data_IF_793292482967
#
_entry.id   IF_793292482967
#
_cell.length_a   1.000
_cell.length_b   1.000
_cell.length_c   1.000
_cell.angle_alpha   90.00
_cell.angle_beta   90.00
_cell.angle_gamma   90.00
#
_symmetry.space_group_name_H-M   'P 1'
#
loop_
_entity.id
_entity.type
_entity.pdbx_description
1 polymer ?
#
# COMPACT_ATOMS: atom_id res chain seq x y z
N UNK A 1 48.26 -62.97 -7.25
CA UNK A 1 48.10 -62.12 -5.87
C UNK A 1 47.76 -60.84 -5.81
N UNK A 2 46.54 -60.08 -6.46
CA UNK A 2 46.19 -59.00 -6.97
C UNK A 2 45.64 -58.58 -5.84
N UNK A 3 46.41 -57.21 -5.22
CA UNK A 3 45.92 -56.11 -4.14
C UNK A 3 44.44 -54.98 -4.63
N UNK A 4 43.68 -54.65 -3.89
CA UNK A 4 42.72 -54.34 -4.15
C UNK A 4 43.47 -52.44 -3.94
N UNK A 5 42.57 -52.05 -5.45
CA UNK A 5 42.58 -50.51 -5.21
C UNK A 5 41.59 -49.86 -4.17
N UNK A 6 41.68 -49.52 -3.17
CA UNK A 6 41.16 -48.76 -1.67
C UNK A 6 41.28 -47.12 -2.16
N UNK A 7 41.87 -46.71 -3.03
CA UNK A 7 41.61 -45.09 -3.60
C UNK A 7 40.62 -44.42 -3.98
N UNK A 8 39.68 -45.15 -4.18
CA UNK A 8 38.28 -44.69 -5.41
C UNK A 8 37.30 -43.57 -3.96
N UNK A 9 37.17 -44.91 -3.03
CA UNK A 9 36.36 -44.69 -2.06
C UNK A 9 36.45 -43.52 -1.30
N UNK A 10 38.11 -42.96 -1.27
CA UNK A 10 38.07 -42.03 -0.32
C UNK A 10 37.96 -40.62 -0.82
N UNK A 11 37.81 -40.77 -2.10
CA UNK A 11 38.06 -39.77 -3.04
C UNK A 11 36.32 -38.87 -3.17
N UNK A 12 36.09 -39.76 -3.35
CA UNK A 12 34.03 -39.83 -3.88
C UNK A 12 33.65 -39.08 -2.32
N UNK A 13 34.00 -39.63 -1.40
CA UNK A 13 33.15 -39.36 0.03
C UNK A 13 33.77 -38.22 0.48
N UNK A 14 34.98 -37.41 0.46
CA UNK A 14 35.48 -36.18 0.47
C UNK A 14 34.24 -35.14 -0.61
N UNK A 15 34.23 -35.73 -1.71
CA UNK A 15 33.55 -34.77 -2.44
C UNK A 15 32.36 -34.62 -2.19
N UNK A 16 31.46 -35.58 -1.70
CA UNK A 16 29.98 -35.37 -0.94
C UNK A 16 30.46 -35.00 0.19
N UNK A 17 30.44 -34.73 1.17
CA UNK A 17 30.80 -34.10 2.55
C UNK A 17 31.03 -32.72 2.08
N UNK A 18 31.99 -31.88 1.12
CA UNK A 18 32.23 -30.74 0.13
C UNK A 18 30.42 -30.11 -0.08
N UNK A 19 30.11 -31.03 -0.65
CA UNK A 19 28.46 -30.86 -1.71
C UNK A 19 27.45 -30.53 -0.70
N UNK A 20 27.53 -31.59 -0.08
CA UNK A 20 27.09 -31.22 1.55
C UNK A 20 27.23 -30.14 2.73
N UNK A 21 28.27 -29.79 2.64
CA UNK A 21 28.55 -28.39 3.31
C UNK A 21 28.62 -27.58 2.95
N UNK A 22 28.18 -27.33 1.51
CA UNK A 22 28.11 -25.83 0.62
C UNK A 22 26.66 -26.20 0.57
N UNK A 23 25.85 -27.06 0.36
CA UNK A 23 24.57 -26.59 0.22
C UNK A 23 24.28 -26.67 1.58
N UNK A 24 24.65 -27.31 2.92
CA UNK A 24 24.25 -26.17 4.29
C UNK A 24 24.22 -24.93 4.51
N UNK A 25 25.57 -24.86 3.73
CA UNK A 25 25.86 -23.39 4.07
C UNK A 25 24.73 -22.10 3.22
N UNK A 26 24.46 -22.82 1.67
CA UNK A 26 23.42 -22.47 1.08
C UNK A 26 22.19 -22.31 1.68
N UNK A 27 21.47 -23.00 2.47
CA UNK A 27 20.40 -22.99 3.37
C UNK A 27 20.62 -22.13 4.66
N UNK A 28 21.50 -22.09 5.13
CA UNK A 28 22.09 -21.16 5.81
C UNK A 28 21.85 -19.56 6.04
N UNK A 29 21.79 -18.88 4.28
CA UNK A 29 21.99 -17.88 3.67
C UNK A 29 20.39 -17.63 3.67
N UNK A 30 19.30 -18.20 3.45
CA UNK A 30 17.62 -18.23 3.46
C UNK A 30 17.44 -17.10 4.92
N UNK A 31 17.94 -16.36 4.66
CA UNK A 31 17.18 -15.09 5.37
C UNK A 31 16.10 -14.50 5.30
N UNK A 32 14.97 -14.72 6.30
CA UNK A 32 13.42 -14.41 6.32
C UNK A 32 13.51 -13.23 5.73
N UNK A 33 12.93 -13.29 4.47
CA UNK A 33 12.32 -11.81 3.00
C UNK A 33 11.21 -12.04 4.13
N UNK A 34 11.17 -10.33 4.37
CA UNK A 34 9.91 -9.76 5.01
C UNK A 34 9.03 -9.59 3.74
N UNK A 35 8.11 -10.04 3.89
CA UNK A 35 7.19 -10.74 3.21
C UNK A 35 5.93 -9.12 2.65
N UNK A 36 5.74 -7.99 4.16
CA UNK A 36 4.83 -7.57 4.41
C UNK A 36 5.57 -6.05 4.80
N UNK A 37 4.68 -4.79 3.91
CA UNK A 37 4.18 -5.29 2.73
C UNK A 37 4.44 -5.10 1.74
N UNK A 38 3.85 -5.48 0.81
CA UNK A 38 4.37 -5.98 -1.31
C UNK A 38 4.13 -4.87 -1.83
N UNK A 39 3.22 -3.89 -1.52
CA UNK A 39 3.33 -2.80 -2.55
C UNK A 39 3.38 -1.24 -1.49
N UNK A 40 3.69 -0.32 -1.79
CA UNK A 40 3.60 0.84 -0.78
C UNK A 40 2.94 1.94 -2.16
N UNK A 41 2.22 2.75 -1.14
CA UNK A 41 1.68 3.91 -1.55
C UNK A 41 1.80 5.26 -1.21
N UNK A 42 2.20 5.75 -2.15
CA UNK A 42 1.93 7.23 -1.73
C UNK A 42 0.62 8.09 -1.73
N UNK A 43 0.05 8.59 -0.62
CA UNK A 43 -1.37 9.00 -0.58
C UNK A 43 -1.24 10.56 -0.96
N UNK A 44 -2.29 10.76 -1.91
CA UNK A 44 -2.22 12.25 -2.01
C UNK A 44 -4.36 12.80 -1.94
N UNK A 45 -5.02 13.67 -0.98
CA UNK A 45 -6.14 13.48 -0.91
C UNK A 45 -6.71 14.64 -1.17
N UNK A 46 -7.41 15.09 -1.75
CA UNK A 46 -8.14 16.15 -1.85
C UNK A 46 -9.81 15.69 -1.53
N UNK A 47 -10.19 16.54 -0.01
CA UNK A 47 -10.97 16.54 0.53
C UNK A 47 -12.38 17.59 -0.07
N UNK A 48 -13.12 17.32 -0.68
CA UNK A 48 -14.20 18.51 -1.74
C UNK A 48 -15.26 18.72 -0.56
N UNK A 49 -15.95 19.86 -0.42
CA UNK A 49 -16.88 20.81 0.43
C UNK A 49 -17.21 20.84 -1.20
N UNK A 50 -19.13 20.84 -0.49
CA UNK A 50 -20.31 21.33 -1.58
C UNK A 50 -21.09 21.99 -0.29
N UNK A 51 -21.29 23.37 -0.37
CA UNK A 51 -22.27 23.84 0.52
C UNK A 51 -21.89 23.75 1.99
N UNK A 52 -20.58 23.85 2.06
CA UNK A 52 -20.19 23.93 3.98
C UNK A 52 -19.97 22.44 4.32
N UNK A 53 -20.04 21.27 3.45
CA UNK A 53 -19.99 19.83 3.94
C UNK A 53 -19.27 19.09 3.37
N UNK A 54 -18.77 18.21 3.51
CA UNK A 54 -17.93 17.03 2.70
C UNK A 54 -18.69 16.30 1.63
N UNK A 55 -18.42 16.29 0.48
CA UNK A 55 -19.41 15.67 -0.61
C UNK A 55 -18.48 14.62 -1.55
N UNK A 56 -16.97 14.83 -1.72
CA UNK A 56 -16.09 13.64 -1.85
C UNK A 56 -14.70 13.85 -1.46
N UNK A 57 -14.02 12.51 -1.55
CA UNK A 57 -12.36 12.63 -1.60
C UNK A 57 -11.85 11.93 -2.59
N UNK A 58 -11.37 13.15 -3.19
CA UNK A 58 -10.56 12.52 -4.72
C UNK A 58 -9.01 11.96 -3.91
N UNK A 59 -8.74 10.96 -4.53
CA UNK A 59 -7.46 10.46 -3.75
C UNK A 59 -6.83 9.89 -5.28
N UNK A 60 -5.21 10.34 -5.09
CA UNK A 60 -4.10 10.16 -5.94
C UNK A 60 -3.26 8.93 -5.71
N UNK A 61 -3.47 8.07 -5.69
CA UNK A 61 -2.54 6.64 -5.18
C UNK A 61 -1.26 6.46 -5.83
N UNK A 62 -0.16 6.78 -5.55
CA UNK A 62 1.23 6.73 -6.15
C UNK A 62 1.88 5.68 -5.82
N UNK A 63 1.82 4.55 -6.83
CA UNK A 63 2.57 3.11 -6.38
C UNK A 63 4.04 3.59 -6.60
N UNK A 64 4.96 2.48 -5.95
CA UNK A 64 6.13 2.08 -5.91
C UNK A 64 6.89 1.95 -7.02
N UNK A 65 8.03 2.07 -7.34
CA UNK A 65 9.23 1.60 -8.54
C UNK A 65 8.77 0.12 -8.76
N UNK A 66 8.39 -0.61 -7.70
CA UNK A 66 8.43 -2.23 -8.26
C UNK A 66 7.12 -2.92 -8.62
N UNK A 67 6.28 -2.10 -8.21
CA UNK A 67 4.47 -1.85 -9.08
C UNK A 67 4.27 -1.70 -10.17
N UNK A 68 4.74 -0.18 -10.15
CA UNK A 68 4.82 0.65 -11.31
C UNK A 68 5.54 -0.20 -12.66
N UNK A 69 6.56 -0.85 -12.09
CA UNK A 69 7.79 -1.83 -13.31
C UNK A 69 6.76 -2.79 -13.86
N UNK A 70 6.02 -3.64 -12.89
CA UNK A 70 5.26 -4.73 -13.03
C UNK A 70 3.66 -4.23 -13.79
N UNK A 71 3.20 -3.11 -13.43
CA UNK A 71 2.27 -2.60 -14.16
C UNK A 71 2.56 -2.42 -15.58
N UNK A 72 3.59 -1.83 -16.03
CA UNK A 72 3.83 -1.02 -17.37
C UNK A 72 4.33 -2.40 -18.28
N UNK A 73 4.82 -3.31 -17.71
CA UNK A 73 5.93 -4.13 -17.98
C UNK A 73 5.44 -4.15 -19.88
N UNK A 74 5.84 -4.42 -20.56
CA UNK A 74 5.46 -4.76 -22.60
C UNK A 74 4.10 -3.80 -22.48
N UNK A 75 3.58 -3.33 -21.95
CA UNK A 75 2.33 -2.22 -22.49
C UNK A 75 2.73 -1.08 -23.80
N UNK A 76 4.08 -0.22 -23.15
CA UNK A 76 4.40 0.39 -24.06
C UNK A 76 5.93 0.24 -25.11
N UNK A 77 6.08 0.81 -25.68
CA UNK A 77 7.22 0.86 -26.72
C UNK A 77 8.49 1.21 -25.62
N UNK A 78 10.05 0.47 -25.59
CA UNK A 78 11.02 1.07 -24.85
C UNK A 78 11.00 2.73 -24.59
N UNK A 79 11.00 3.59 -23.25
CA UNK A 79 11.10 5.05 -23.59
C UNK A 79 10.20 5.61 -23.51
N UNK A 80 9.39 5.22 -23.97
CA UNK A 80 7.30 5.44 -23.98
C UNK A 80 6.66 5.23 -22.65
N UNK A 81 5.79 6.56 -22.54
CA UNK A 81 4.73 6.48 -21.12
C UNK A 81 3.27 5.60 -21.85
N UNK A 82 2.65 4.62 -20.70
CA UNK A 82 1.71 3.55 -21.01
C UNK A 82 0.80 4.87 -21.09
N UNK A 83 -0.17 4.75 -21.84
CA UNK A 83 -1.47 5.80 -22.01
C UNK A 83 -2.09 5.97 -21.16
N UNK A 84 -3.35 6.13 -20.89
CA UNK A 84 -4.39 6.23 -20.07
C UNK A 84 -5.71 5.23 -21.03
N UNK A 85 -5.37 5.15 -22.44
CA UNK A 85 -6.41 4.11 -22.70
C UNK A 85 -5.93 2.97 -22.58
N UNK A 86 -4.74 2.40 -22.54
CA UNK A 86 -4.01 0.94 -22.06
C UNK A 86 -3.98 0.52 -20.55
N UNK A 87 -3.76 1.76 -19.45
CA UNK A 87 -4.42 1.34 -18.21
C UNK A 87 -6.17 0.79 -18.12
N UNK A 88 -7.17 1.67 -19.08
CA UNK A 88 -8.27 1.63 -18.90
C UNK A 88 -9.11 0.64 -18.31
N UNK A 89 -8.35 -1.22 -18.78
CA UNK A 89 -8.81 -1.87 -17.97
C UNK A 89 -8.76 -2.68 -16.81
N UNK A 90 -7.37 -2.45 -16.58
CA UNK A 90 -6.26 -2.23 -14.88
C UNK A 90 -7.77 -1.31 -14.16
N UNK A 91 -7.51 -0.14 -14.37
CA UNK A 91 -8.42 0.99 -13.56
C UNK A 91 -9.43 0.66 -13.60
N UNK A 92 -10.33 -0.38 -14.41
CA UNK A 92 -11.53 -0.33 -14.19
C UNK A 92 -11.64 -1.38 -12.64
N UNK A 93 -10.57 -2.44 -13.30
CA UNK A 93 -10.74 -3.86 -12.43
C UNK A 93 -10.71 -3.27 -11.04
N UNK A 94 -9.58 -2.29 -10.82
CA UNK A 94 -8.95 -1.94 -9.32
C UNK A 94 -10.32 -0.97 -8.47
N UNK A 95 -11.09 -0.06 -9.35
CA UNK A 95 -11.95 0.77 -8.81
C UNK A 95 -13.11 -0.25 -8.53
N UNK A 96 -13.92 -1.10 -9.32
CA UNK A 96 -14.56 -2.16 -9.44
C UNK A 96 -14.32 -3.00 -8.10
N UNK A 97 -13.43 -3.31 -7.64
CA UNK A 97 -12.98 -4.14 -6.49
C UNK A 97 -13.35 -3.33 -4.85
N UNK A 98 -12.95 -1.82 -5.12
CA UNK A 98 -12.63 -1.01 -4.06
C UNK A 98 -13.72 -1.05 -2.89
N UNK A 99 -14.78 -1.35 -3.21
CA UNK A 99 -16.20 -1.40 -2.14
C UNK A 99 -16.20 -2.92 -1.49
N UNK A 100 -15.90 -4.04 -1.91
CA UNK A 100 -15.46 -5.00 -1.41
C UNK A 100 -14.31 -5.10 0.05
N UNK A 101 -13.39 -4.27 -0.25
CA UNK A 101 -11.89 -3.32 0.21
C UNK A 101 -12.29 -2.46 1.05
N UNK A 102 -14.10 -2.35 1.68
CA UNK A 102 -13.89 -1.00 2.19
C UNK A 102 -13.01 0.85 1.58
N UNK A 103 -13.43 0.33 0.67
CA UNK A 103 -12.62 1.32 -0.25
C UNK A 103 -11.03 1.99 -0.06
N UNK A 104 -10.35 0.63 1.20
CA UNK A 104 -9.60 1.36 2.05
C UNK A 104 -9.42 2.67 2.65
N UNK A 105 -10.57 3.37 2.74
CA UNK A 105 -10.36 4.94 2.91
C UNK A 105 -11.91 4.67 4.24
N UNK A 106 -11.23 4.96 5.10
CA UNK A 106 -12.24 5.29 6.42
C UNK A 106 -12.39 6.69 6.57
N UNK A 107 -14.05 7.87 6.89
CA UNK A 107 -14.00 9.12 6.69
C UNK A 107 -15.02 8.77 8.00
N UNK A 108 -14.46 9.71 8.81
CA UNK A 108 -15.30 9.54 10.37
C UNK A 108 -16.03 11.63 10.07
N UNK A 109 -17.17 11.62 10.48
CA UNK A 109 -17.35 13.33 10.33
C UNK A 109 -18.39 13.14 11.28
N UNK A 110 -18.09 14.18 12.79
CA UNK A 110 -18.36 14.43 14.08
C UNK A 110 -18.69 12.55 14.98
N UNK A 111 -17.59 11.90 14.72
CA UNK A 111 -17.52 11.09 15.51
C UNK A 111 -17.83 9.76 14.56
N UNK A 112 -19.25 9.72 13.46
CA UNK A 112 -20.04 9.14 12.56
C UNK A 112 -19.12 8.57 11.47
N UNK A 113 -18.80 7.03 11.15
CA UNK A 113 -18.73 6.95 10.12
C UNK A 113 -19.56 7.25 8.66
N UNK A 114 -19.08 7.61 7.67
CA UNK A 114 -20.04 7.86 6.37
C UNK A 114 -20.08 7.10 5.24
N UNK A 115 -21.14 7.01 4.75
CA UNK A 115 -20.46 5.71 3.51
C UNK A 115 -20.41 6.34 2.00
N UNK A 116 -19.69 5.93 1.02
CA UNK A 116 -19.26 6.31 0.06
C UNK A 116 -20.30 5.62 -0.91
N UNK A 117 -20.73 6.34 -1.97
CA UNK A 117 -21.48 5.78 -3.45
C UNK A 117 -20.16 5.04 -4.26
N UNK A 118 -20.84 4.09 -4.79
CA UNK A 118 -19.81 3.35 -5.97
C UNK A 118 -19.28 4.33 -6.92
N UNK A 119 -18.26 3.84 -7.21
CA UNK A 119 -17.02 4.86 -7.64
C UNK A 119 -17.76 4.69 -9.10
N UNK A 120 -17.53 5.65 -9.58
CA UNK A 120 -17.67 5.94 -11.05
C UNK A 120 -16.62 6.98 -11.92
N UNK A 121 -15.48 7.83 -11.42
CA UNK A 121 -14.79 8.74 -12.04
C UNK A 121 -13.28 7.70 -11.02
N UNK A 122 -12.28 7.60 -12.41
CA UNK A 122 -11.43 6.67 -11.97
C UNK A 122 -10.52 6.62 -13.14
N UNK A 123 -9.46 6.89 -13.44
CA UNK A 123 -7.71 6.62 -14.26
C UNK A 123 -7.20 6.05 -13.80
N UNK A 124 -6.18 5.48 -14.44
CA UNK A 124 -4.90 5.52 -14.11
C UNK A 124 -3.83 5.97 -15.12
N UNK A 125 -2.40 6.47 -14.50
CA UNK A 125 -1.82 7.16 -15.94
C UNK A 125 -0.08 6.50 -15.09
N UNK A 126 0.82 6.68 -15.95
CA UNK A 126 2.11 6.91 -15.77
C UNK A 126 2.12 8.09 -16.01
N UNK A 127 3.14 8.57 -15.13
CA UNK A 127 4.01 9.67 -14.93
C UNK A 127 5.27 9.89 -15.29
N UNK A 128 5.95 11.06 -15.71
CA UNK A 128 7.26 11.23 -16.49
C UNK A 128 8.25 10.52 -15.51
N UNK A 129 7.93 10.24 -14.44
CA UNK A 129 8.82 9.69 -13.35
C UNK A 129 8.80 8.28 -13.53
N UNK A 130 7.70 7.78 -14.44
CA UNK A 130 7.93 6.35 -14.53
C UNK A 130 6.94 5.60 -13.53
N UNK A 131 6.23 6.44 -12.52
CA UNK A 131 5.44 5.81 -11.40
C UNK A 131 3.70 5.46 -12.21
N UNK A 132 3.16 4.70 -12.06
CA UNK A 132 1.49 4.58 -11.73
C UNK A 132 0.99 5.27 -10.82
N UNK A 133 0.22 6.03 -10.79
CA UNK A 133 -0.81 6.82 -10.34
C UNK A 133 -2.33 6.45 -10.57
N UNK A 134 -3.03 5.86 -9.50
CA UNK A 134 -4.45 5.62 -9.77
C UNK A 134 -5.51 6.58 -9.24
N UNK A 135 -6.00 7.18 -9.87
CA UNK A 135 -6.74 8.33 -9.32
C UNK A 135 -8.29 8.00 -9.54
N UNK A 136 -8.49 7.49 -7.83
CA UNK A 136 -10.32 7.71 -7.79
C UNK A 136 -11.11 9.05 -7.35
N UNK A 137 -12.26 9.38 -7.41
CA UNK A 137 -12.86 9.98 -6.52
C UNK A 137 -14.34 9.31 -6.03
N UNK A 138 -14.31 9.40 -5.03
CA UNK A 138 -15.02 8.81 -3.73
C UNK A 138 -16.16 9.35 -3.41
N UNK A 139 -17.34 9.70 -4.15
CA UNK A 139 -18.51 10.51 -3.15
C UNK A 139 -18.98 9.99 -2.21
N UNK A 140 -19.41 10.64 -1.30
CA UNK A 140 -20.16 10.45 -0.40
C UNK A 140 -21.77 10.30 -0.34
N UNK A 141 -22.14 8.92 -0.19
CA UNK A 141 -23.61 8.84 -0.19
C UNK A 141 -24.15 9.95 -0.18
N UNK A 142 -23.86 10.90 0.95
CA UNK A 142 -25.37 12.25 1.56
C UNK A 142 -23.78 12.96 2.02
N UNK A 143 -23.72 13.89 1.62
CA UNK A 143 -23.09 15.36 2.04
C UNK A 143 -23.33 15.72 3.52
N UNK A 144 -22.07 15.73 4.27
CA UNK A 144 -22.14 15.62 5.44
C UNK A 144 -20.84 17.01 6.41
N UNK A 145 -21.63 17.05 7.19
CA UNK A 145 -20.43 18.60 7.63
C UNK A 145 -19.49 18.06 8.55
N UNK A 146 -18.52 18.80 8.41
CA UNK A 146 -17.56 18.08 9.63
C UNK A 146 -18.13 17.58 10.79
N UNK A 147 -18.77 18.70 11.37
CA UNK A 147 -18.83 19.25 12.56
C UNK A 147 -17.94 19.39 13.27
N UNK A 148 -17.55 19.32 14.97
CA UNK A 148 -16.09 19.34 15.66
C UNK A 148 -14.99 19.07 15.29
N UNK A 149 -14.99 17.90 14.17
CA UNK A 149 -14.16 17.55 14.21
C UNK A 149 -14.38 16.02 12.79
N UNK A 150 -13.41 15.83 12.34
CA UNK A 150 -13.44 14.94 11.00
C UNK A 150 -11.82 13.70 11.85
N UNK A 151 -11.98 12.43 10.60
CA UNK A 151 -10.67 12.02 10.16
C UNK A 151 -10.59 11.10 9.05
N UNK A 152 -10.28 11.11 8.48
CA UNK A 152 -9.70 10.46 7.26
C UNK A 152 -8.19 9.72 7.66
N UNK A 153 -8.68 8.26 7.18
CA UNK A 153 -7.67 6.92 7.31
C UNK A 153 -7.91 6.41 5.73
N UNK A 154 -6.42 6.22 4.99
CA UNK A 154 -6.76 5.45 4.19
C UNK A 154 -5.34 4.34 5.02
N UNK A 155 -5.99 3.28 4.44
CA UNK A 155 -5.44 1.52 4.83
C UNK A 155 -5.61 0.50 4.43
N UNK A 156 -4.91 -0.46 4.40
CA UNK A 156 -5.12 -1.66 3.85
C UNK A 156 -5.34 -2.69 5.48
N UNK A 157 -6.31 -2.94 6.32
CA UNK A 157 -6.63 -3.73 7.35
C UNK A 157 -5.50 -4.62 7.37
N UNK A 158 -4.97 -6.00 6.38
CA UNK A 158 -3.95 -6.43 6.50
C UNK A 158 -2.93 -5.99 6.25
N UNK A 159 -2.23 -5.18 6.02
CA UNK A 159 -1.35 -4.30 5.72
C UNK A 159 -0.78 -5.25 4.35
N UNK A 160 -1.05 -6.02 3.14
CA UNK A 160 -0.87 -5.94 2.34
C UNK A 160 0.02 -4.97 1.24
N UNK A 161 -0.72 -3.90 1.63
CA UNK A 161 -0.44 -2.67 0.85
C UNK A 161 -0.03 -1.54 2.15
N UNK A 162 0.88 -0.62 2.04
CA UNK A 162 1.22 0.58 2.91
C UNK A 162 0.89 1.67 2.46
N UNK A 163 -0.02 2.01 2.88
CA UNK A 163 -0.55 3.78 2.10
C UNK A 163 -0.18 4.75 3.43
N UNK A 164 1.12 5.70 2.61
CA UNK A 164 1.52 6.81 3.48
C UNK A 164 1.16 7.65 2.73
N UNK A 165 0.20 8.86 3.65
CA UNK A 165 0.17 10.31 3.14
C UNK A 165 1.49 10.86 2.71
N UNK A 166 1.61 11.48 1.19
CA UNK A 166 2.72 12.39 1.04
C UNK A 166 2.71 13.50 2.20
N UNK A 167 4.12 13.98 2.27
CA UNK A 167 4.27 14.82 3.56
C UNK A 167 3.38 16.29 3.02
N UNK A 168 3.53 17.30 4.15
CA UNK A 168 2.70 18.47 3.87
C UNK A 168 3.47 19.43 2.91
N UNK A 169 2.98 20.42 2.29
CA UNK A 169 1.23 20.17 1.82
C UNK A 169 0.62 19.93 1.13
N UNK A 170 1.57 18.45 0.50
CA UNK A 170 1.33 17.45 -0.78
C UNK A 170 0.21 16.55 -0.47
N UNK A 171 0.00 15.80 0.87
CA UNK A 171 -0.56 14.70 1.30
C UNK A 171 -1.82 14.95 1.38
N UNK A 172 -2.70 15.90 2.09
CA UNK A 172 -4.06 16.62 1.90
C UNK A 172 -4.37 18.33 1.62
N UNK A 173 -5.44 18.11 0.64
CA UNK A 173 -5.81 19.27 0.39
C UNK A 173 -7.54 19.62 0.53
N UNK A 174 -7.65 20.69 1.19
CA UNK A 174 -9.39 21.16 1.47
C UNK A 174 -9.66 21.85 0.50
N UNK A 175 -10.26 21.72 -0.74
CA UNK A 175 -10.93 22.10 -1.70
C UNK A 175 -12.75 22.18 -1.21
N UNK A 176 -12.26 24.21 -1.74
CA UNK A 176 -13.64 24.68 -1.09
C UNK A 176 -14.09 24.57 -0.13
N UNK A 177 -13.71 24.20 0.91
CA UNK A 177 -13.22 23.98 2.26
C UNK A 177 -13.98 25.84 3.28
N UNK A 178 -15.02 25.53 4.19
CA UNK A 178 -15.36 26.80 5.00
C UNK A 178 -14.42 27.36 5.45
N UNK A 179 -14.44 28.66 5.84
CA UNK A 179 -13.30 29.47 5.98
C UNK A 179 -13.03 28.65 8.09
N UNK A 180 -11.93 28.93 8.46
CA UNK A 180 -11.21 28.27 9.44
C UNK A 180 -11.27 26.50 9.11
N UNK A 181 -11.85 26.11 8.50
CA UNK A 181 -11.39 24.47 8.31
C UNK A 181 -9.76 24.23 7.91
N UNK A 182 -9.37 23.13 9.13
CA UNK A 182 -7.99 22.87 8.82
C UNK A 182 -7.41 21.36 8.62
N UNK A 183 -6.58 20.52 8.27
CA UNK A 183 -6.30 19.74 8.48
C UNK A 183 -4.90 19.52 8.87
N UNK A 184 -4.73 18.49 9.86
CA UNK A 184 -3.42 17.99 10.34
C UNK A 184 -3.35 16.22 10.22
N UNK A 185 -1.62 15.94 9.85
CA UNK A 185 -1.39 14.63 9.63
C UNK A 185 -1.14 14.10 11.49
N UNK A 186 -1.54 13.06 11.42
CA UNK A 186 -1.07 12.35 12.77
C UNK A 186 -0.31 11.10 12.05
N UNK A 187 0.77 11.02 12.33
CA UNK A 187 1.56 9.72 11.89
C UNK A 187 1.44 8.69 13.49
N UNK A 188 1.50 7.41 12.87
CA UNK A 188 1.41 6.35 14.21
C UNK A 188 2.35 6.76 15.32
N UNK A 189 2.81 6.51 16.41
CA UNK A 189 3.63 6.36 16.77
C UNK A 189 5.47 5.50 15.76
N UNK A 190 6.23 6.02 15.54
CA UNK A 190 7.32 4.64 14.88
C UNK A 190 7.62 3.79 15.93
N UNK A 191 6.87 2.91 15.44
CA UNK A 191 7.81 1.37 15.63
C UNK A 191 9.45 1.54 16.15
N UNK A 192 9.40 1.29 17.19
CA UNK A 192 10.79 1.24 17.63
C UNK A 192 11.60 -0.04 16.72
N UNK A 193 13.03 0.47 16.81
CA UNK A 193 13.82 -0.55 16.12
C UNK A 193 13.94 -2.05 16.03
N UNK A 194 13.20 -2.24 17.16
CA UNK A 194 12.97 -3.83 17.70
C UNK A 194 11.67 -4.13 17.37
N UNK A 195 10.70 -3.52 17.25
CA UNK A 195 9.52 -4.02 16.88
C UNK A 195 9.20 -4.30 15.15
N UNK A 196 10.32 -3.46 14.63
CA UNK A 196 10.11 -3.60 12.99
C UNK A 196 10.60 -4.65 13.01
N UNK A 197 11.67 -5.41 13.57
CA UNK A 197 12.75 -6.51 13.20
C UNK A 197 11.52 -8.00 13.63
N UNK A 198 10.42 -7.64 14.56
CA UNK A 198 9.42 -8.72 14.78
C UNK A 198 8.42 -8.97 13.92
N UNK A 199 8.22 -7.74 12.69
CA UNK A 199 7.07 -7.67 11.31
C UNK A 199 8.08 -9.17 10.73
N UNK A 200 8.18 -9.67 11.17
CA UNK A 200 8.76 -11.10 9.96
C UNK A 200 7.20 -12.07 9.24
N UNK A 201 7.53 -12.14 8.31
CA UNK A 201 6.58 -13.20 7.78
C UNK A 201 5.69 -13.99 8.96
N UNK A 202 6.11 -14.85 9.56
CA UNK A 202 5.60 -15.61 10.76
C UNK A 202 4.81 -14.83 11.72
N UNK A 203 4.76 -13.32 11.91
CA UNK A 203 4.17 -12.48 12.34
C UNK A 203 2.70 -12.41 11.72
N UNK A 204 3.30 -12.11 10.10
CA UNK A 204 1.69 -11.84 9.23
C UNK A 204 1.02 -13.18 9.55
N UNK A 205 1.47 -14.39 9.07
CA UNK A 205 0.77 -15.24 9.14
C UNK A 205 0.11 -15.82 10.15
N UNK A 206 0.63 -15.95 11.42
CA UNK A 206 0.28 -15.76 12.80
C UNK A 206 -0.76 -15.20 13.01
N UNK A 207 -0.93 -13.69 12.39
CA UNK A 207 -2.24 -12.50 12.81
C UNK A 207 -3.60 -13.47 12.21
N UNK A 208 -4.09 -13.18 13.76
CA UNK A 208 -5.76 -13.82 13.06
C UNK A 208 -6.24 -12.84 12.00
N UNK A 209 -7.17 -13.43 11.12
CA UNK A 209 -8.08 -12.77 10.57
C UNK A 209 -9.21 -11.52 11.47
N UNK A 210 -8.82 -10.38 10.48
CA UNK A 210 -9.05 -9.37 11.29
C UNK A 210 -8.80 -8.74 12.67
N UNK A 211 -7.42 -9.03 12.85
CA UNK A 211 -6.61 -8.06 13.07
C UNK A 211 -6.48 -6.62 13.31
N UNK A 212 -6.45 -6.26 11.86
CA UNK A 212 -6.78 -4.94 11.15
C UNK A 212 -5.41 -4.30 11.57
N UNK A 213 -4.20 -4.93 11.47
CA UNK A 213 -2.99 -4.33 11.59
C UNK A 213 -2.36 -3.09 11.11
N UNK A 214 -2.86 -3.19 9.99
CA UNK A 214 -2.94 -2.04 8.86
C UNK A 214 -3.00 -0.73 9.43
N UNK A 215 -4.75 -0.59 10.09
CA UNK A 215 -5.28 0.05 10.45
C UNK A 215 -4.32 1.11 11.90
N UNK A 216 -3.10 0.01 12.78
CA UNK A 216 -2.47 0.53 13.23
C UNK A 216 -1.42 1.01 12.91
N UNK A 217 -0.99 0.46 12.11
CA UNK A 217 0.66 1.28 11.53
C UNK A 217 0.09 2.75 10.45
N UNK A 218 -1.12 2.74 9.65
CA UNK A 218 -1.73 4.21 9.16
C UNK A 218 -1.16 5.38 9.86
N UNK A 219 -1.32 6.56 9.47
CA UNK A 219 -1.47 7.51 9.59
C UNK A 219 -2.59 8.27 9.33
N UNK A 220 -3.28 8.95 10.54
CA UNK A 220 -4.44 9.51 9.89
C UNK A 220 -5.11 10.98 9.86
N UNK A 221 -5.02 11.16 9.00
CA UNK A 221 -5.86 13.04 8.91
C UNK A 221 -6.94 13.81 9.88
N UNK A 222 -6.39 14.51 10.63
CA UNK A 222 -7.62 15.04 11.48
C UNK A 222 -8.31 16.28 10.73
N UNK A 223 -9.66 16.74 10.75
CA UNK A 223 -10.10 17.67 9.76
C UNK A 223 -10.66 18.41 11.48
N UNK A 224 -10.56 19.71 11.34
CA UNK A 224 -10.94 20.55 12.31
C UNK A 224 -12.26 21.87 11.32
N UNK A 225 -13.24 21.51 11.95
CA UNK A 225 -14.12 23.20 11.65
C UNK A 225 -14.69 24.06 12.43
N UNK A 226 -14.89 25.38 12.17
CA UNK A 226 -15.19 25.68 13.22
C UNK A 226 -16.74 25.67 13.53
#
# INVERSE_FOLDING_TARGET
MFAPRSGFSAALMRGLGFLALVAAALWLQAGAASAHPHVWVTVRSHIEFADGKVSAIVHDWVFDEMYSSFATQGLAPKGELVSRAIFAPLAKENAGGLAELGYYTTLKLDGKTVDFAPVSEYWMEERPDHLVTFHVRMNLKTPTPVGRFGSLLVADPEFYIDFEFDDPPNGVTLVNAPVGCSDSLSKPKSLETDDKKKLDESFFTNLSPGANFGFKMASRVILACP
#
